data_IF_633929135698
#
_entry.id   IF_633929135698
#
_cell.length_a   1.000
_cell.length_b   1.000
_cell.length_c   1.000
_cell.angle_alpha   90.00
_cell.angle_beta   90.00
_cell.angle_gamma   90.00
#
_symmetry.space_group_name_H-M   'P 1'
#
loop_
_entity.id
_entity.type
_entity.pdbx_description
1 polymer ?
#
# COMPACT_ATOMS: atom_id res chain seq x y z
N UNK A 1 17.81 -12.74 34.95
CA UNK A 1 16.91 -11.88 34.10
C UNK A 1 17.65 -11.15 32.39
N UNK A 2 16.94 -11.21 31.69
CA UNK A 2 17.76 -11.03 30.46
C UNK A 2 16.54 -9.90 29.91
N UNK A 3 17.49 -8.55 29.78
CA UNK A 3 17.07 -7.38 29.09
C UNK A 3 16.37 -7.39 27.95
N UNK A 4 15.52 -7.56 27.77
CA UNK A 4 15.10 -7.34 26.33
C UNK A 4 14.93 -5.93 25.43
N UNK A 5 16.27 -5.49 24.65
CA UNK A 5 16.25 -4.20 24.31
C UNK A 5 15.56 -4.46 23.03
N UNK A 6 14.61 -3.47 23.37
CA UNK A 6 13.94 -3.24 22.00
C UNK A 6 14.50 -2.57 20.89
N UNK A 7 14.66 -3.30 19.92
CA UNK A 7 15.32 -2.36 18.81
C UNK A 7 14.81 -1.64 18.31
N UNK A 8 14.79 -0.08 18.47
CA UNK A 8 14.07 0.89 17.95
C UNK A 8 14.74 1.15 16.76
N UNK A 9 14.29 0.38 15.69
CA UNK A 9 14.81 0.74 14.10
C UNK A 9 14.29 1.50 13.97
N UNK A 10 15.33 2.83 13.43
CA UNK A 10 14.81 4.24 13.22
C UNK A 10 14.12 4.51 11.87
N UNK A 11 12.92 3.75 11.45
CA UNK A 11 12.02 3.52 10.48
C UNK A 11 11.09 4.88 9.99
N UNK A 12 11.30 5.33 8.89
CA UNK A 12 10.26 6.45 8.72
C UNK A 12 8.76 5.71 8.64
N UNK A 13 7.89 6.03 9.47
CA UNK A 13 6.55 5.46 9.26
C UNK A 13 5.79 5.46 7.60
N UNK A 14 6.43 6.46 6.89
CA UNK A 14 6.44 7.16 5.77
C UNK A 14 6.53 6.61 4.90
N UNK A 15 8.13 5.90 4.57
CA UNK A 15 8.59 5.27 4.09
C UNK A 15 8.72 3.66 4.66
N UNK A 16 7.81 3.32 5.42
CA UNK A 16 7.50 1.59 5.55
C UNK A 16 6.29 1.88 5.15
N UNK A 17 5.36 2.74 5.22
CA UNK A 17 4.13 2.94 4.66
C UNK A 17 4.07 2.30 3.09
N UNK A 18 4.45 3.41 2.76
CA UNK A 18 5.01 2.90 0.90
C UNK A 18 5.66 1.55 0.78
N UNK A 19 6.40 1.34 1.38
CA UNK A 19 7.36 -0.31 1.18
C UNK A 19 6.43 -1.15 1.17
N UNK A 20 5.40 -1.18 2.39
CA UNK A 20 3.99 -2.36 2.49
C UNK A 20 3.20 -2.38 1.22
N UNK A 21 2.80 -0.77 1.35
CA UNK A 21 1.96 -0.99 -0.30
C UNK A 21 2.55 -1.37 -1.38
N UNK A 22 3.28 -0.70 -1.51
CA UNK A 22 3.97 -1.20 -2.85
C UNK A 22 4.95 -3.06 -3.16
N UNK A 23 4.98 -3.39 -1.74
CA UNK A 23 5.70 -4.86 -1.94
C UNK A 23 4.46 -6.06 -1.63
N UNK A 24 3.31 -5.29 -1.18
CA UNK A 24 2.01 -6.42 -0.65
C UNK A 24 2.14 -7.38 -1.80
N UNK A 25 2.01 -8.53 -1.02
CA UNK A 25 1.62 -9.74 -2.03
C UNK A 25 -0.39 -9.87 -2.50
N UNK A 26 -0.68 -9.02 -1.99
CA UNK A 26 -2.22 -9.04 -2.26
C UNK A 26 -2.66 -7.79 -3.06
N UNK A 27 -3.20 -7.55 -4.09
CA UNK A 27 -3.79 -7.03 -4.15
C UNK A 27 -4.58 -5.71 -3.30
N UNK A 28 -3.88 -4.27 -3.53
CA UNK A 28 -4.94 -3.32 -2.78
C UNK A 28 -5.12 -2.05 -3.71
N UNK A 29 -6.46 -1.70 -2.89
CA UNK A 29 -7.21 -0.49 -3.46
C UNK A 29 -7.55 0.62 -2.05
N UNK A 30 -6.77 1.73 -2.47
CA UNK A 30 -6.71 2.59 -1.63
C UNK A 30 -7.85 3.36 -1.67
N UNK A 31 -9.10 4.07 -1.11
CA UNK A 31 -9.95 4.82 -1.50
C UNK A 31 -10.05 6.32 -0.63
N UNK A 32 -10.12 7.22 -1.19
CA UNK A 32 -10.63 8.24 -0.52
C UNK A 32 -11.31 8.28 0.41
N UNK A 33 -11.65 8.67 1.70
CA UNK A 33 -12.96 8.51 2.51
C UNK A 33 -14.02 8.96 2.19
N UNK A 34 -13.94 10.66 1.95
CA UNK A 34 -14.51 11.64 1.90
C UNK A 34 -15.64 11.47 0.59
N UNK A 35 -14.96 10.80 -0.71
CA UNK A 35 -15.43 11.07 -1.92
C UNK A 35 -15.83 9.63 -2.54
N UNK A 36 -15.24 8.65 -1.87
CA UNK A 36 -15.32 7.26 -1.97
C UNK A 36 -14.91 6.70 -3.47
N UNK A 37 -14.04 7.40 -3.87
CA UNK A 37 -13.00 7.64 -4.78
C UNK A 37 -12.02 6.39 -4.98
N UNK A 38 -11.46 5.47 -5.69
CA UNK A 38 -10.67 4.86 -5.86
C UNK A 38 -9.02 5.99 -6.37
N UNK A 39 -8.32 6.21 -4.89
CA UNK A 39 -7.20 7.05 -5.06
C UNK A 39 -5.50 6.64 -5.71
N UNK A 40 -5.39 5.24 -4.87
CA UNK A 40 -4.52 4.53 -5.59
C UNK A 40 -4.94 3.14 -5.37
N UNK A 41 -4.09 1.65 -6.51
CA UNK A 41 -3.63 0.68 -6.61
C UNK A 41 -2.12 0.42 -6.47
N UNK A 42 -1.87 -0.89 -5.74
CA UNK A 42 -0.59 -1.77 -5.92
C UNK A 42 -0.06 -1.88 -7.03
N UNK A 43 1.14 -2.21 -7.02
CA UNK A 43 1.28 -3.07 -8.29
C UNK A 43 1.16 -4.83 -8.42
N UNK A 44 0.32 -5.21 -7.68
CA UNK A 44 0.02 -6.72 -7.30
C UNK A 44 -1.51 -6.45 -7.54
N UNK A 45 -2.33 -5.39 -7.76
CA UNK A 45 -3.51 -4.92 -7.92
C UNK A 45 -3.94 -4.88 -9.71
N UNK A 46 -2.81 -4.03 -10.28
CA UNK A 46 -2.28 -3.89 -11.46
C UNK A 46 -2.30 -5.23 -12.59
N UNK A 47 -1.07 -6.07 -11.81
CA UNK A 47 -0.67 -7.16 -12.11
C UNK A 47 -2.07 -8.28 -12.54
N UNK A 48 -2.72 -8.37 -11.26
CA UNK A 48 -3.46 -9.46 -11.21
C UNK A 48 -5.05 -9.09 -12.04
N UNK A 49 -5.34 -7.68 -11.81
CA UNK A 49 -6.34 -7.11 -13.07
C UNK A 49 -6.03 -7.11 -14.20
N UNK A 50 -4.83 -6.64 -14.56
CA UNK A 50 -4.19 -6.92 -15.79
C UNK A 50 -4.69 -5.47 -16.32
N UNK A 51 -5.01 -4.61 -15.80
CA UNK A 51 -5.27 -2.87 -16.00
C UNK A 51 -3.76 -2.09 -15.55
N UNK A 52 -4.17 -1.24 -16.45
CA UNK A 52 -3.01 -0.17 -15.59
C UNK A 52 -3.17 0.28 -14.82
N UNK A 53 -2.68 1.11 -13.46
CA UNK A 53 -3.41 2.04 -12.50
C UNK A 53 -4.25 2.98 -13.14
N UNK A 54 -3.80 3.82 -14.21
CA UNK A 54 -4.55 4.82 -14.87
C UNK A 54 -6.52 4.09 -15.25
N UNK A 55 -6.14 2.99 -15.95
CA UNK A 55 -7.31 2.22 -16.16
C UNK A 55 -8.42 1.85 -15.28
N UNK A 56 -7.48 1.40 -13.52
CA UNK A 56 -8.06 0.96 -12.75
C UNK A 56 -8.71 2.54 -12.05
N UNK A 57 -8.02 3.78 -11.59
CA UNK A 57 -8.69 4.89 -11.67
C UNK A 57 -9.84 5.17 -12.21
N UNK A 58 -10.09 5.20 -13.16
CA UNK A 58 -10.97 5.75 -14.22
C UNK A 58 -12.04 4.85 -14.42
N UNK A 59 -12.03 3.39 -13.82
CA UNK A 59 -13.36 2.40 -13.82
C UNK A 59 -14.03 2.94 -12.12
N UNK A 60 -14.94 3.78 -12.46
CA UNK A 60 -16.12 4.36 -11.59
C UNK A 60 -17.55 3.44 -11.82
#
# INVERSE_FOLDING_TARGET
MATSQYVNTGWNAEELSVTLFEEAGDALFLFDPESEQLADVNPMAQRLSGFSRAELLRMQ
#
